data_IF_795680238245
#
_entry.id   IF_795680238245
#
_cell.length_a   1.000
_cell.length_b   1.000
_cell.length_c   1.000
_cell.angle_alpha   90.00
_cell.angle_beta   90.00
_cell.angle_gamma   90.00
#
_symmetry.space_group_name_H-M   'P 1'
#
loop_
_entity.id
_entity.type
_entity.pdbx_description
1 polymer ?
#
# COMPACT_ATOMS: atom_id res chain seq x y z
N UNK A 1 -45.56 22.08 31.58
CA UNK A 1 -45.03 20.75 31.49
C UNK A 1 -46.27 19.67 30.94
N UNK A 2 -47.50 19.50 30.14
CA UNK A 2 -48.26 19.11 29.38
C UNK A 2 -47.58 18.62 27.88
N UNK A 3 -46.88 19.72 27.35
CA UNK A 3 -46.83 20.70 25.99
C UNK A 3 -45.14 19.65 25.98
N UNK A 4 -44.27 19.63 26.46
CA UNK A 4 -43.52 19.41 26.44
C UNK A 4 -43.35 17.32 26.65
N UNK A 5 -43.98 17.24 27.81
CA UNK A 5 -44.31 15.51 27.93
C UNK A 5 -44.25 15.09 26.46
N UNK A 6 -45.63 15.62 25.87
CA UNK A 6 -46.39 15.05 24.96
C UNK A 6 -45.32 15.37 23.54
N UNK A 7 -44.37 16.44 23.36
CA UNK A 7 -43.52 16.66 22.12
C UNK A 7 -42.52 15.61 22.41
N UNK A 8 -42.05 15.42 24.15
CA UNK A 8 -41.27 13.91 23.93
C UNK A 8 -41.87 12.40 23.84
N UNK A 9 -42.83 11.83 23.90
CA UNK A 9 -43.55 10.97 23.84
C UNK A 9 -43.71 11.02 22.19
N UNK A 10 -44.06 11.70 21.41
CA UNK A 10 -44.35 11.80 20.47
C UNK A 10 -43.43 11.64 19.44
N UNK A 11 -42.08 12.62 19.55
CA UNK A 11 -40.86 12.23 19.26
C UNK A 11 -39.93 10.98 19.19
N UNK A 12 -40.51 10.38 20.50
CA UNK A 12 -39.84 8.92 20.78
C UNK A 12 -40.61 7.63 20.73
N UNK A 13 -41.38 7.69 19.61
CA UNK A 13 -42.53 7.11 18.87
C UNK A 13 -43.08 6.67 20.37
N UNK A 14 -42.77 6.32 21.36
CA UNK A 14 -44.26 5.78 22.40
C UNK A 14 -45.76 5.84 22.28
N UNK A 15 -46.56 7.18 22.12
CA UNK A 15 -47.07 7.37 21.81
C UNK A 15 -48.19 6.97 23.07
N UNK A 16 -48.19 7.19 24.29
CA UNK A 16 -49.22 6.36 25.57
C UNK A 16 -50.73 7.00 25.27
N UNK A 17 -50.81 7.76 24.06
CA UNK A 17 -52.45 8.67 23.70
C UNK A 17 -52.86 9.13 25.26
N UNK A 18 -52.54 9.13 26.32
CA UNK A 18 -53.15 10.07 27.71
C UNK A 18 -53.35 11.85 26.82
N UNK A 19 -52.37 11.76 26.14
CA UNK A 19 -52.65 13.69 25.64
C UNK A 19 -52.80 13.48 24.12
N UNK A 20 -54.19 13.50 23.08
CA UNK A 20 -54.41 13.79 22.05
C UNK A 20 -54.62 15.17 21.62
N UNK A 21 -54.04 16.18 20.47
CA UNK A 21 -54.65 16.86 19.84
C UNK A 21 -55.91 17.02 18.98
N UNK A 22 -56.94 17.66 19.76
CA UNK A 22 -58.24 17.87 19.49
C UNK A 22 -58.64 18.82 18.64
N UNK A 23 -58.22 19.77 18.32
CA UNK A 23 -58.17 21.37 17.52
C UNK A 23 -57.57 21.07 16.34
N UNK A 24 -57.54 21.43 15.32
CA UNK A 24 -57.30 21.17 13.57
C UNK A 24 -55.83 21.95 13.78
N UNK A 25 -55.69 23.44 14.58
CA UNK A 25 -54.18 24.21 14.74
C UNK A 25 -53.78 22.97 15.57
N UNK A 26 -54.20 22.24 16.80
CA UNK A 26 -53.23 21.28 17.90
C UNK A 26 -52.55 20.06 16.89
N UNK A 27 -53.39 19.88 15.93
CA UNK A 27 -53.01 18.66 15.04
C UNK A 27 -51.61 19.22 14.44
N UNK A 28 -52.21 20.40 13.07
CA UNK A 28 -51.10 20.53 12.46
C UNK A 28 -49.90 20.93 12.65
N UNK A 29 -49.77 21.56 14.31
CA UNK A 29 -48.61 21.76 14.48
C UNK A 29 -48.30 20.37 15.31
N UNK A 30 -48.78 19.48 15.86
CA UNK A 30 -48.02 18.14 15.97
C UNK A 30 -47.71 17.41 14.44
N UNK A 31 -47.89 17.59 13.85
CA UNK A 31 -47.69 17.03 12.36
C UNK A 31 -46.26 17.80 12.74
N UNK A 32 -46.10 19.07 12.27
CA UNK A 32 -44.28 19.57 12.19
C UNK A 32 -43.79 19.12 13.04
N UNK A 33 -44.07 18.94 14.07
CA UNK A 33 -43.48 18.34 15.68
C UNK A 33 -42.89 17.34 15.21
N UNK A 34 -43.48 16.39 14.88
CA UNK A 34 -43.36 14.93 14.20
C UNK A 34 -42.37 14.60 13.19
N UNK A 35 -42.48 15.69 12.24
CA UNK A 35 -41.67 15.87 10.97
C UNK A 35 -40.49 16.40 11.53
N UNK A 36 -40.21 17.24 11.82
CA UNK A 36 -39.27 18.07 12.60
C UNK A 36 -38.22 16.80 13.40
N UNK A 37 -38.61 15.79 14.89
CA UNK A 37 -38.41 14.89 15.68
C UNK A 37 -37.65 13.65 14.77
N UNK A 38 -38.45 13.45 13.61
CA UNK A 38 -38.01 12.47 13.01
C UNK A 38 -36.43 12.74 12.03
N UNK A 39 -36.60 14.11 11.60
CA UNK A 39 -35.49 14.45 11.16
C UNK A 39 -34.05 14.68 11.81
N UNK A 40 -34.12 15.43 12.73
CA UNK A 40 -33.62 15.25 13.82
C UNK A 40 -32.87 13.95 14.46
N UNK A 41 -33.31 13.29 14.17
CA UNK A 41 -33.43 11.92 14.96
C UNK A 41 -32.57 11.37 14.25
N UNK A 42 -33.37 11.08 12.69
CA UNK A 42 -32.44 10.49 11.63
C UNK A 42 -31.09 11.29 11.10
N UNK A 43 -30.45 12.42 11.37
CA UNK A 43 -29.52 13.20 11.22
C UNK A 43 -28.52 12.82 12.27
N UNK A 44 -28.96 12.84 13.96
CA UNK A 44 -28.25 12.43 14.66
C UNK A 44 -27.65 11.23 14.74
N UNK A 45 -28.88 9.97 14.27
CA UNK A 45 -28.07 9.01 14.17
C UNK A 45 -26.99 8.43 12.80
N UNK A 46 -27.17 9.68 12.01
CA UNK A 46 -26.33 9.00 11.03
C UNK A 46 -25.16 9.66 11.47
N UNK A 47 -24.91 10.79 12.04
CA UNK A 47 -23.77 12.04 12.36
C UNK A 47 -22.96 11.00 13.89
N UNK A 48 -23.67 10.19 14.43
CA UNK A 48 -23.30 9.63 15.93
C UNK A 48 -22.61 8.11 15.04
N UNK A 49 -23.43 7.45 14.76
CA UNK A 49 -23.15 5.85 14.35
C UNK A 49 -22.54 6.17 12.99
N UNK A 50 -22.42 6.74 11.48
CA UNK A 50 -21.56 6.93 10.85
C UNK A 50 -20.28 6.57 10.70
N UNK A 51 -19.34 7.44 11.31
CA UNK A 51 -17.99 7.10 11.69
C UNK A 51 -17.89 5.76 12.06
N UNK A 52 -18.74 5.53 13.50
CA UNK A 52 -18.41 3.72 13.95
C UNK A 52 -18.82 3.01 12.66
N UNK A 53 -19.89 3.21 11.92
CA UNK A 53 -20.29 2.37 10.73
C UNK A 53 -19.23 2.14 10.00
N UNK A 54 -18.62 3.48 9.65
CA UNK A 54 -17.66 3.95 8.66
C UNK A 54 -16.66 3.24 8.88
N UNK A 55 -15.56 3.41 9.83
CA UNK A 55 -14.59 2.38 10.93
C UNK A 55 -14.86 1.44 11.42
N UNK A 56 -16.04 1.47 11.40
CA UNK A 56 -15.67 -0.50 12.64
C UNK A 56 -15.97 -1.33 11.61
N UNK A 57 -17.38 -1.18 10.33
CA UNK A 57 -17.87 -2.18 9.57
C UNK A 57 -16.86 -2.65 8.30
N UNK A 58 -15.93 -1.44 8.00
CA UNK A 58 -15.30 -1.59 6.78
C UNK A 58 -13.76 -2.65 7.87
N UNK A 59 -13.62 -2.40 9.18
CA UNK A 59 -12.36 -3.30 9.99
C UNK A 59 -12.93 -4.49 10.18
N UNK A 60 -14.00 -4.38 10.74
CA UNK A 60 -14.79 -6.25 10.17
C UNK A 60 -14.88 -6.88 8.88
N UNK A 61 -15.25 -5.92 7.81
CA UNK A 61 -15.74 -7.07 6.78
C UNK A 61 -14.39 -6.71 5.64
N UNK A 62 -13.53 -5.82 5.85
CA UNK A 62 -12.36 -6.06 5.14
C UNK A 62 -11.11 -6.65 6.48
N UNK A 63 -11.36 -6.52 7.88
CA UNK A 63 -10.29 -6.85 8.46
C UNK A 63 -9.80 -8.52 8.05
N UNK A 64 -9.05 -8.95 7.36
CA UNK A 64 -8.61 -10.14 7.76
C UNK A 64 -8.78 -11.47 6.77
N UNK A 65 -9.62 -10.93 5.70
CA UNK A 65 -10.30 -12.33 4.71
C UNK A 65 -9.96 -11.78 3.28
N UNK A 66 -9.59 -10.47 2.99
CA UNK A 66 -9.48 -9.83 1.30
C UNK A 66 -8.44 -10.62 0.86
N UNK A 67 -7.28 -10.63 1.90
CA UNK A 67 -5.86 -11.27 1.44
C UNK A 67 -5.84 -12.69 1.29
N UNK A 68 -6.70 -13.42 1.89
CA UNK A 68 -6.23 -14.84 1.98
C UNK A 68 -6.74 -15.64 0.80
N UNK A 69 -7.56 -15.00 -0.03
CA UNK A 69 -8.26 -15.13 -1.33
C UNK A 69 -7.53 -14.47 -2.62
N UNK A 70 -7.09 -13.80 -2.40
CA UNK A 70 -6.38 -12.70 -3.78
C UNK A 70 -5.54 -13.92 -4.46
N UNK A 71 -5.74 -13.85 -5.78
CA UNK A 71 -4.74 -14.67 -6.08
C UNK A 71 -4.37 -13.65 -7.44
N UNK A 72 -3.00 -13.88 -8.12
CA UNK A 72 -2.58 -13.25 -9.12
C UNK A 72 -1.80 -11.20 -9.11
N UNK A 73 -1.93 -11.09 -8.05
CA UNK A 73 -1.89 -9.71 -6.80
C UNK A 73 -0.04 -9.64 -6.85
N UNK A 74 -0.10 -7.98 -6.42
CA UNK A 74 1.53 -7.53 -6.34
C UNK A 74 1.49 -7.82 -4.80
N UNK A 75 2.65 -8.60 -3.97
CA UNK A 75 2.97 -7.83 -3.05
C UNK A 75 4.16 -7.05 -2.49
N UNK A 76 4.17 -5.84 -1.81
CA UNK A 76 5.18 -4.61 -1.88
C UNK A 76 5.03 -4.54 -0.15
N UNK A 77 6.60 -4.54 -0.18
CA UNK A 77 7.11 -4.62 1.18
C UNK A 77 7.95 -3.19 1.05
N UNK A 78 7.67 -2.59 2.23
CA UNK A 78 8.01 -1.05 2.45
C UNK A 78 6.62 -0.11 2.38
N UNK A 79 7.50 1.11 2.72
CA UNK A 79 6.56 2.16 2.39
C UNK A 79 7.36 3.60 1.98
N UNK A 80 8.25 2.90 1.32
CA UNK A 80 9.14 4.39 0.47
C UNK A 80 8.24 5.02 -0.35
N UNK A 81 8.74 6.18 -0.23
CA UNK A 81 8.07 7.02 -1.94
C UNK A 81 8.05 6.32 -3.13
N UNK A 82 8.62 5.44 -3.42
CA UNK A 82 9.00 4.18 -4.57
C UNK A 82 8.25 3.35 -4.48
N UNK A 83 7.96 3.06 -3.52
CA UNK A 83 6.57 2.07 -2.94
C UNK A 83 5.30 1.85 -3.50
N UNK A 84 5.21 3.76 -2.59
CA UNK A 84 3.61 4.46 -2.69
C UNK A 84 3.36 4.60 -3.83
N UNK A 85 4.02 5.17 -4.35
CA UNK A 85 4.08 5.26 -6.51
C UNK A 85 3.95 4.20 -6.74
N UNK A 86 4.71 3.20 -6.93
CA UNK A 86 4.68 1.95 -7.43
C UNK A 86 3.59 1.36 -7.17
N UNK A 87 2.93 1.79 -6.11
CA UNK A 87 1.32 0.77 -5.49
C UNK A 87 0.51 1.78 -6.71
N UNK A 88 0.38 3.20 -6.42
CA UNK A 88 -0.46 3.95 -7.33
C UNK A 88 -0.62 3.52 -8.52
N UNK A 89 0.38 3.58 -9.70
CA UNK A 89 0.38 3.26 -10.75
C UNK A 89 0.04 1.72 -10.95
N UNK A 90 0.07 0.85 -10.21
CA UNK A 90 -0.16 -0.30 -10.33
C UNK A 90 -1.68 -0.33 -9.95
N UNK A 91 -1.98 0.11 -9.01
CA UNK A 91 -3.88 0.40 -9.12
C UNK A 91 -4.33 1.23 -9.80
N UNK A 92 -4.09 2.25 -10.65
CA UNK A 92 -4.37 3.10 -11.70
C UNK A 92 -4.25 1.76 -12.86
N UNK A 93 -3.72 0.74 -12.96
CA UNK A 93 -3.85 -0.30 -13.92
C UNK A 93 -4.33 -1.34 -13.54
N UNK A 94 -5.70 -0.71 -12.15
CA UNK A 94 -6.65 -2.01 -12.50
C UNK A 94 -5.83 -3.43 -11.57
N UNK A 95 -4.22 -3.34 -10.75
CA UNK A 95 -3.61 -4.60 -10.37
C UNK A 95 -4.12 -4.24 -9.17
N UNK A 96 -4.09 -5.72 -8.37
CA UNK A 96 -4.35 -5.91 -6.93
C UNK A 96 -3.36 -6.13 -6.64
N UNK A 97 -3.18 -5.33 -5.12
CA UNK A 97 -2.21 -4.93 -4.54
C UNK A 97 -2.37 -5.19 -2.87
N UNK A 98 -1.33 -6.11 -2.35
CA UNK A 98 -0.86 -6.54 -1.03
C UNK A 98 -0.12 -5.60 -0.39
N UNK A 99 0.24 -4.60 0.54
CA UNK A 99 1.38 -3.92 0.96
C UNK A 99 1.81 -4.59 2.36
N UNK A 100 2.81 -4.76 2.31
CA UNK A 100 3.35 -5.02 4.22
C UNK A 100 3.84 -3.86 4.29
N UNK A 101 3.72 -3.24 5.84
CA UNK A 101 4.35 -2.51 6.24
C UNK A 101 4.54 -2.53 8.13
N UNK A 102 5.38 -1.93 8.78
CA UNK A 102 5.76 -1.81 9.84
C UNK A 102 5.01 -0.78 10.94
N UNK A 103 4.98 0.25 9.96
CA UNK A 103 4.35 1.60 10.70
C UNK A 103 3.02 1.39 11.86
N UNK A 104 3.02 2.13 12.73
CA UNK A 104 1.90 2.32 13.95
C UNK A 104 0.61 2.47 13.02
N UNK A 105 -0.61 1.76 13.89
CA UNK A 105 -1.55 1.65 13.16
C UNK A 105 -2.34 2.52 12.82
N UNK A 106 -1.88 3.86 13.40
CA UNK A 106 -2.73 5.77 12.67
C UNK A 106 -2.35 5.99 11.48
N UNK A 107 -1.23 5.71 11.11
CA UNK A 107 -0.34 5.57 10.14
C UNK A 107 -0.56 4.50 8.93
N UNK A 108 -0.55 3.27 9.37
CA UNK A 108 -1.22 2.63 8.32
C UNK A 108 -2.97 2.72 7.95
N UNK A 109 -3.82 3.54 8.94
CA UNK A 109 -4.66 4.10 8.54
C UNK A 109 -4.91 5.32 6.89
N UNK A 110 -4.24 6.24 7.38
CA UNK A 110 -3.54 7.00 6.75
C UNK A 110 -3.06 6.50 5.35
N UNK A 111 -2.23 5.62 5.11
CA UNK A 111 -1.77 4.84 4.36
C UNK A 111 -3.01 4.04 3.47
N UNK A 112 -3.47 3.36 4.03
CA UNK A 112 -4.80 2.71 3.21
C UNK A 112 -5.52 4.28 2.72
N UNK A 113 -6.57 4.95 3.21
CA UNK A 113 -6.82 5.82 2.72
C UNK A 113 -6.69 6.54 1.55
N UNK A 114 -4.97 6.91 1.46
CA UNK A 114 -4.32 7.42 0.41
C UNK A 114 -4.22 6.36 -0.63
N UNK A 115 -3.93 4.94 -0.76
CA UNK A 115 -3.86 3.96 -1.81
C UNK A 115 -4.82 3.56 -2.29
N UNK A 116 -6.33 3.94 -2.08
CA UNK A 116 -7.27 3.77 -1.93
C UNK A 116 -7.98 1.82 -2.09
N UNK A 117 -9.25 1.67 -2.60
CA UNK A 117 -9.84 0.53 -2.66
C UNK A 117 -9.28 -0.90 -2.95
N UNK A 118 -8.29 -0.66 -3.91
CA UNK A 118 -7.32 -1.84 -4.78
C UNK A 118 -6.56 -2.09 -3.81
N UNK A 119 -5.78 -1.59 -3.14
CA UNK A 119 -4.55 -2.04 -2.26
C UNK A 119 -5.19 -2.32 -0.58
N UNK A 120 -4.50 -3.33 0.05
CA UNK A 120 -5.06 -4.31 1.37
C UNK A 120 -2.92 -3.75 1.97
N UNK A 121 -3.37 -3.44 3.12
CA UNK A 121 -2.23 -3.09 3.81
C UNK A 121 -2.60 -4.50 4.99
N UNK A 122 -1.13 -5.15 5.33
CA UNK A 122 -1.39 -5.59 6.53
C UNK A 122 -0.43 -5.28 7.21
N UNK A 123 -0.46 -4.85 8.05
CA UNK A 123 0.92 -4.43 9.39
C UNK A 123 1.77 -5.49 10.04
N UNK A 124 2.83 -5.42 9.83
CA UNK A 124 4.08 -6.60 9.96
C UNK A 124 5.14 -6.18 9.77
N UNK A 125 6.10 -7.35 9.94
CA UNK A 125 7.55 -7.17 9.23
C UNK A 125 7.29 -8.16 7.72
N UNK A 126 8.03 -7.54 6.94
CA UNK A 126 7.99 -8.15 5.74
C UNK A 126 8.94 -9.37 5.67
N UNK A 127 9.70 -9.32 6.68
CA UNK A 127 10.94 -10.35 6.97
C UNK A 127 10.16 -11.84 7.84
N UNK A 128 9.28 -11.58 8.14
CA UNK A 128 8.16 -12.70 8.70
C UNK A 128 7.58 -13.63 7.97
N UNK A 129 8.06 -14.78 7.90
CA UNK A 129 7.47 -15.70 7.00
C UNK A 129 6.00 -15.89 7.33
N UNK A 130 5.18 -15.79 8.04
CA UNK A 130 3.89 -15.98 8.67
C UNK A 130 3.46 -14.39 7.95
N UNK A 131 3.79 -13.15 8.19
CA UNK A 131 3.15 -12.29 7.51
C UNK A 131 2.83 -12.49 6.24
N UNK A 132 4.65 -12.53 5.56
CA UNK A 132 4.06 -13.36 3.95
C UNK A 132 3.17 -14.22 3.31
N UNK A 133 3.06 -15.08 4.21
CA UNK A 133 2.09 -16.24 4.63
C UNK A 133 0.39 -15.52 4.49
N UNK A 134 0.43 -14.80 4.85
CA UNK A 134 -0.53 -13.81 5.06
C UNK A 134 -1.02 -13.04 3.83
N UNK A 135 0.04 -12.48 2.99
CA UNK A 135 0.13 -11.95 2.33
C UNK A 135 -0.46 -13.05 0.94
N UNK A 136 0.04 -13.96 0.83
CA UNK A 136 -0.81 -14.68 -0.25
C UNK A 136 0.22 -15.12 -1.14
N UNK A 137 1.68 -14.76 -0.56
CA UNK A 137 3.15 -15.42 -1.61
C UNK A 137 2.76 -16.78 -2.39
N UNK A 138 2.72 -17.77 -1.79
CA UNK A 138 2.29 -19.08 -2.78
C UNK A 138 1.27 -18.62 -3.88
N UNK A 139 0.59 -17.53 -4.12
CA UNK A 139 -0.11 -17.24 -5.39
C UNK A 139 -0.08 -15.94 -5.95
N UNK A 140 0.67 -15.22 -5.25
CA UNK A 140 1.21 -13.56 -5.83
C UNK A 140 1.75 -13.59 -7.06
N UNK A 141 1.55 -12.95 -8.05
CA UNK A 141 2.71 -12.76 -9.08
C UNK A 141 4.34 -12.33 -9.10
N UNK A 142 4.07 -11.23 -8.12
CA UNK A 142 5.74 -10.75 -7.67
C UNK A 142 5.82 -10.38 -6.46
N UNK A 143 6.69 -10.54 -5.92
CA UNK A 143 7.51 -9.70 -4.32
C UNK A 143 8.02 -8.77 -4.88
N UNK A 144 7.89 -7.31 -4.22
CA UNK A 144 8.42 -6.10 -4.49
C UNK A 144 8.84 -5.74 -3.20
N UNK A 145 10.22 -5.69 -2.91
CA UNK A 145 10.97 -5.04 -1.68
C UNK A 145 11.44 -3.44 -2.18
N UNK A 146 10.39 -2.75 -1.60
CA UNK A 146 10.70 -1.51 -2.01
C UNK A 146 11.10 -0.71 -0.81
N UNK A 147 11.70 -0.91 0.22
CA UNK A 147 12.08 -0.44 1.84
C UNK A 147 13.05 0.66 1.44
N UNK A 148 13.36 1.69 1.97
CA UNK A 148 14.63 2.49 2.26
C UNK A 148 16.18 1.92 2.59
N UNK A 149 15.93 0.79 3.09
CA UNK A 149 17.02 -0.64 3.85
C UNK A 149 16.58 -1.59 2.66
N UNK A 150 18.43 -1.30 2.03
CA UNK A 150 18.66 -2.23 1.24
C UNK A 150 18.64 -3.22 2.04
N UNK A 151 19.41 -3.84 3.35
CA UNK A 151 19.13 -5.47 4.04
C UNK A 151 17.79 -6.01 4.43
N UNK A 152 16.75 -4.68 4.48
CA UNK A 152 15.38 -5.34 4.84
C UNK A 152 15.23 -6.06 3.43
N UNK A 153 15.61 -5.25 2.05
CA UNK A 153 14.85 -5.47 0.83
C UNK A 153 15.69 -7.11 0.38
N UNK A 154 16.87 -7.06 0.83
CA UNK A 154 17.63 -8.71 0.89
C UNK A 154 16.65 -9.80 1.57
N UNK A 155 16.70 -9.28 2.89
CA UNK A 155 15.89 -10.28 3.59
C UNK A 155 14.41 -10.72 3.04
N UNK A 156 13.67 -9.73 2.63
CA UNK A 156 12.22 -9.84 2.03
C UNK A 156 12.74 -11.21 0.69
N UNK A 157 13.94 -10.75 -0.05
CA UNK A 157 13.53 -11.88 -1.22
C UNK A 157 14.31 -13.21 -0.30
N UNK A 158 15.14 -13.28 0.39
CA UNK A 158 15.77 -14.30 0.22
C UNK A 158 14.31 -15.18 1.35
N UNK A 159 13.56 -14.52 2.41
CA UNK A 159 12.23 -15.47 2.88
C UNK A 159 11.12 -15.44 2.12
N UNK A 160 11.39 -15.10 0.51
CA UNK A 160 10.46 -15.07 -0.14
C UNK A 160 10.76 -16.59 -0.91
N UNK A 161 12.08 -16.76 -1.67
CA UNK A 161 12.62 -17.61 -2.20
C UNK A 161 12.54 -19.06 -1.58
N UNK A 162 12.82 -18.35 -0.09
CA UNK A 162 12.48 -20.03 0.74
C UNK A 162 11.36 -20.12 0.56
N UNK A 163 10.19 -19.26 1.27
CA UNK A 163 8.79 -19.66 0.78
C UNK A 163 7.97 -20.50 -0.42
N UNK A 164 8.68 -19.98 -1.45
CA UNK A 164 8.35 -20.01 -3.18
C UNK A 164 9.66 -20.05 -3.96
N UNK A 165 9.63 -21.26 -4.36
CA UNK A 165 11.03 -20.56 -5.08
C UNK A 165 11.05 -19.91 -6.61
N UNK A 166 9.16 -20.42 -6.84
CA UNK A 166 9.19 -19.98 -8.73
C UNK A 166 8.51 -17.97 -8.66
N UNK A 167 8.17 -17.69 -7.03
CA UNK A 167 7.76 -16.08 -6.51
C UNK A 167 8.92 -15.14 -7.76
N UNK A 168 8.21 -14.24 -8.43
CA UNK A 168 9.13 -13.43 -8.88
C UNK A 168 9.42 -12.26 -7.80
N UNK A 169 10.50 -11.86 -8.06
CA UNK A 169 11.27 -11.19 -6.91
C UNK A 169 11.95 -9.84 -7.53
N UNK A 170 11.38 -9.02 -7.16
CA UNK A 170 11.85 -6.97 -7.52
C UNK A 170 12.34 -6.61 -6.35
N UNK A 171 13.77 -6.09 -6.09
CA UNK A 171 14.29 -5.77 -5.10
C UNK A 171 14.57 -4.27 -5.64
N UNK A 172 14.79 -3.09 -4.93
CA UNK A 172 15.12 -1.88 -4.81
C UNK A 172 16.70 -1.71 -4.04
N UNK A 173 17.83 -0.77 -4.73
CA UNK A 173 18.77 -0.97 -4.23
C UNK A 173 18.96 1.10 -4.28
N UNK A 174 19.21 1.31 -3.04
CA UNK A 174 19.18 3.00 -2.22
C UNK A 174 20.99 2.80 -2.79
N UNK A 175 21.83 2.52 -1.86
CA UNK A 175 23.25 2.02 -1.98
C UNK A 175 23.90 1.50 -3.11
N UNK A 176 24.61 1.86 -3.98
CA UNK A 176 25.21 1.85 -4.89
C UNK A 176 26.27 0.36 -4.54
N UNK A 177 27.20 0.59 -3.46
CA UNK A 177 27.44 0.09 -2.41
C UNK A 177 27.42 -1.45 -2.08
N UNK A 178 25.74 -1.16 -2.13
CA UNK A 178 25.37 -2.58 -1.55
C UNK A 178 25.13 -3.58 -2.70
N UNK A 179 25.11 -2.86 -3.83
CA UNK A 179 24.51 -3.41 -5.46
C UNK A 179 25.16 -5.64 -5.29
N UNK A 180 26.55 -5.23 -5.10
CA UNK A 180 27.69 -6.70 -5.44
C UNK A 180 26.63 -7.52 -3.94
N UNK A 181 26.81 -7.49 -3.02
CA UNK A 181 26.27 -7.52 -1.95
C UNK A 181 24.50 -8.31 -2.17
N UNK A 182 23.91 -7.68 -2.88
CA UNK A 182 22.73 -7.34 -3.10
C UNK A 182 22.44 -8.73 -4.59
N UNK A 183 22.93 -8.56 -5.19
CA UNK A 183 23.42 -9.63 -6.38
C UNK A 183 23.76 -11.01 -5.89
N UNK A 184 23.76 -11.51 -4.54
CA UNK A 184 24.26 -12.90 -3.94
C UNK A 184 22.74 -13.57 -3.49
N UNK A 185 22.07 -12.46 -3.40
CA UNK A 185 20.25 -12.87 -2.98
C UNK A 185 19.44 -13.52 -3.83
N UNK A 186 20.31 -13.41 -4.85
CA UNK A 186 19.50 -13.74 -6.60
C UNK A 186 18.35 -13.13 -7.09
N UNK A 187 18.30 -12.18 -6.74
CA UNK A 187 17.02 -11.31 -7.07
C UNK A 187 16.05 -11.06 -8.79
N UNK A 188 14.94 -11.67 -8.83
CA UNK A 188 14.65 -11.78 -10.47
C UNK A 188 15.21 -10.13 -11.20
N UNK A 189 14.83 -9.24 -10.46
CA UNK A 189 15.22 -7.93 -10.60
C UNK A 189 15.64 -7.08 -9.62
N UNK A 190 16.60 -6.31 -9.80
CA UNK A 190 17.34 -5.15 -8.96
C UNK A 190 17.22 -4.07 -10.08
N UNK A 191 16.39 -2.96 -8.62
CA UNK A 191 15.95 -1.81 -9.65
C UNK A 191 16.98 -1.04 -8.06
N UNK A 192 17.37 -0.01 -8.97
CA UNK A 192 18.26 1.34 -8.62
C UNK A 192 18.08 2.48 -8.84
N UNK A 193 17.12 3.43 -8.83
CA UNK A 193 16.42 4.68 -9.44
C UNK A 193 17.41 5.78 -8.98
N UNK A 194 18.64 5.45 -8.08
CA UNK A 194 19.24 6.93 -8.45
C UNK A 194 20.48 6.43 -9.48
N UNK A 195 21.41 5.33 -9.51
CA UNK A 195 22.02 4.83 -10.51
C UNK A 195 21.34 5.12 -12.11
N UNK A 196 19.84 4.57 -12.32
CA UNK A 196 19.35 4.67 -13.30
C UNK A 196 18.55 6.42 -13.99
N UNK A 197 18.39 7.05 -12.44
CA UNK A 197 18.13 8.18 -12.83
C UNK A 197 19.55 9.33 -13.29
N UNK A 198 20.39 9.09 -12.47
CA UNK A 198 22.09 9.44 -12.84
C UNK A 198 22.85 9.77 -14.38
N UNK A 199 22.51 7.64 -14.62
CA UNK A 199 22.90 7.54 -16.40
C UNK A 199 22.02 7.89 -17.06
N UNK A 200 21.04 8.48 -17.01
CA UNK A 200 19.56 8.95 -18.01
C UNK A 200 19.89 10.63 -18.14
N UNK A 201 20.43 10.95 -17.23
CA UNK A 201 20.46 12.06 -17.03
C UNK A 201 22.16 12.81 -17.65
N UNK A 202 22.99 11.85 -17.46
CA UNK A 202 23.80 12.36 -17.77
C UNK A 202 24.47 12.43 -19.44
N UNK A 203 23.51 10.96 -19.78
CA UNK A 203 23.27 11.05 -21.30
C UNK A 203 22.56 12.05 -22.02
N UNK A 204 21.77 12.14 -21.31
CA UNK A 204 21.05 13.95 -21.57
C UNK A 204 21.75 15.27 -22.00
N UNK A 205 22.41 15.27 -20.94
CA UNK A 205 23.30 16.45 -21.15
C UNK A 205 24.70 15.91 -22.23
N UNK A 206 24.71 14.30 -22.73
CA UNK A 206 25.86 14.69 -23.39
C UNK A 206 25.48 14.94 -24.60
N UNK A 207 24.07 15.02 -24.82
CA UNK A 207 23.30 15.36 -26.26
C UNK A 207 23.03 13.50 -26.69
N UNK A 208 23.32 12.59 -26.04
CA UNK A 208 23.06 11.05 -26.96
C UNK A 208 21.68 10.39 -26.99
N UNK A 209 21.11 10.05 -27.69
CA UNK A 209 19.59 9.81 -27.85
C UNK A 209 19.55 8.43 -27.29
N UNK A 210 18.41 8.52 -26.23
CA UNK A 210 17.52 7.63 -25.65
C UNK A 210 16.80 6.75 -26.31
N UNK A 211 16.89 5.49 -26.54
CA UNK A 211 15.59 4.56 -27.12
C UNK A 211 15.34 3.97 -25.88
N UNK A 212 13.60 3.17 -26.32
CA UNK A 212 13.27 2.14 -25.60
C UNK A 212 14.65 0.81 -25.25
N UNK A 213 14.97 0.29 -26.28
CA UNK A 213 15.83 -0.31 -26.13
C UNK A 213 16.77 -0.44 -24.95
N UNK A 214 17.40 0.42 -24.96
CA UNK A 214 18.62 0.67 -24.20
C UNK A 214 17.97 0.97 -22.96
N UNK A 215 16.84 1.50 -22.26
CA UNK A 215 16.21 1.97 -21.37
C UNK A 215 15.30 0.52 -20.71
N UNK A 216 15.00 -0.61 -21.83
CA UNK A 216 14.63 -1.65 -21.22
C UNK A 216 15.81 -2.35 -20.82
N UNK A 217 17.02 -2.57 -21.39
CA UNK A 217 18.07 -3.30 -21.24
C UNK A 217 18.91 -2.80 -19.94
N UNK A 218 19.10 -1.39 -19.70
CA UNK A 218 19.32 -0.62 -18.44
C UNK A 218 18.28 -1.57 -17.15
N UNK A 219 16.88 -1.62 -17.41
CA UNK A 219 15.96 -1.63 -16.34
C UNK A 219 16.38 -3.54 -16.01
N UNK A 220 16.83 -4.20 -17.10
CA UNK A 220 16.59 -5.89 -17.27
C UNK A 220 18.26 -6.33 -16.67
N UNK A 221 19.23 -5.40 -17.09
CA UNK A 221 20.88 -5.98 -17.19
C UNK A 221 20.80 -5.12 -15.56
N UNK A 222 20.25 -4.45 -14.69
CA UNK A 222 20.82 -4.09 -13.32
C UNK A 222 20.47 -5.99 -12.65
N UNK A 223 20.59 -6.75 -12.95
CA UNK A 223 20.53 -7.61 -12.69
C UNK A 223 21.73 -8.24 -12.90
N UNK A 224 22.21 -7.65 -14.37
CA UNK A 224 23.48 -9.23 -15.10
C UNK A 224 24.57 -7.68 -15.07
N UNK A 225 24.77 -6.94 -14.80
CA UNK A 225 26.34 -6.25 -14.89
C UNK A 225 25.87 -5.37 -16.03
N UNK A 226 25.41 -3.55 -15.86
CA UNK A 226 25.95 -2.57 -16.80
C UNK A 226 27.48 -2.75 -16.10
N UNK A 227 28.27 -2.93 -15.26
CA UNK A 227 29.57 -2.56 -14.73
C UNK A 227 30.56 -3.94 -15.16
N UNK A 228 30.24 -4.99 -15.86
CA UNK A 228 31.23 -5.68 -16.21
C UNK A 228 32.38 -5.45 -17.06
N UNK A 229 32.13 -4.18 -17.80
CA UNK A 229 33.50 -3.66 -18.83
C UNK A 229 34.41 -2.82 -18.17
N UNK A 230 34.26 -1.95 -17.22
CA UNK A 230 35.33 -1.38 -16.09
C UNK A 230 36.16 -2.16 -15.04
N UNK A 231 35.31 -3.42 -14.55
CA UNK A 231 36.31 -3.72 -13.36
C UNK A 231 37.34 -4.60 -14.37
N UNK A 232 36.89 -5.31 -15.02
CA UNK A 232 38.09 -5.71 -16.01
C UNK A 232 38.99 -5.09 -16.83
N UNK A 233 39.09 -3.65 -16.54
CA UNK A 233 40.31 -3.14 -16.62
C UNK A 233 41.04 -2.52 -16.01
N UNK A 234 40.80 -2.28 -14.44
CA UNK A 234 40.92 -1.90 -13.46
C UNK A 234 42.00 -2.85 -12.78
N UNK A 235 41.68 -4.25 -12.56
CA UNK A 235 41.94 -5.69 -12.28
C UNK A 235 43.39 -6.06 -13.44
N UNK A 236 43.22 -5.74 -14.87
CA UNK A 236 44.31 -5.84 -15.44
C UNK A 236 45.84 -5.13 -15.40
N UNK A 237 45.33 -3.68 -15.31
CA UNK A 237 46.29 -2.26 -15.18
C UNK A 237 47.40 -2.80 -14.43
N UNK A 238 46.39 -3.26 -12.57
CA UNK A 238 47.25 -3.36 -11.50
C UNK A 238 47.71 -4.49 -11.75
N UNK A 239 47.76 -5.63 -11.97
CA UNK A 239 48.16 -6.64 -12.65
C UNK A 239 49.62 -7.01 -13.38
N UNK A 240 49.75 -5.89 -14.08
CA UNK A 240 50.49 -5.12 -15.02
C UNK A 240 51.91 -4.45 -14.12
N UNK A 241 51.36 -3.69 -13.38
CA UNK A 241 52.06 -2.86 -12.40
C UNK A 241 52.80 -4.09 -11.58
N UNK A 242 51.73 -4.89 -10.90
CA UNK A 242 52.83 -5.51 -9.96
C UNK A 242 54.41 -6.46 -11.22
N UNK A 243 53.97 -6.61 -12.06
CA UNK A 243 54.99 -7.63 -12.67
C UNK A 243 55.98 -6.92 -13.32
N UNK A 244 56.41 -5.68 -12.90
CA UNK A 244 57.43 -5.02 -13.61
C UNK A 244 58.37 -4.56 -12.42
N UNK A 245 57.77 -4.95 -10.81
CA UNK A 245 58.78 -4.23 -9.91
C UNK A 245 59.28 -5.91 -9.41
#
# INVERSE_FOLDING_TARGET
>A
MTAFYFSIETMSTVGYGDIVPVSESARLFTISVIISGITVFATSMTSIFGPLIRGGFNKLVKGNNHTMHRKDHFIVCGHSILAINTILQLNQRGQNVTVISNLPEDDIKQLEQRLGDNADVIPGDSNDSSVLKKAGIDRCRAILALSDNDADNAFVVLSAKDMSSDVKTVLAVSDSKNLNKIKMVHPDIILSPQLFGSEILARVLNGEEINNDMLVSMLLNSGHGIFSDNDEQETKADSKESAQK
#
